data_IF_234047698918
#
_entry.id   IF_234047698918
#
_cell.length_a   1.000
_cell.length_b   1.000
_cell.length_c   1.000
_cell.angle_alpha   90.00
_cell.angle_beta   90.00
_cell.angle_gamma   90.00
#
_symmetry.space_group_name_H-M   'P 1'
#
loop_
_entity.id
_entity.type
_entity.pdbx_description
1 polymer ?
#
# COMPACT_ATOMS: atom_id res chain seq x y z
N UNK A 1 -16.72 -5.54 -6.89
CA UNK A 1 -15.47 -4.66 -6.48
C UNK A 1 -14.70 -4.89 -5.28
N UNK A 2 -13.57 -5.19 -5.06
CA UNK A 2 -12.57 -4.92 -3.91
C UNK A 2 -12.70 -3.23 -3.66
N UNK A 3 -12.72 -3.22 -2.50
CA UNK A 3 -12.19 -2.13 -1.80
C UNK A 3 -11.31 -1.18 -1.93
N UNK A 4 -10.07 -2.03 -2.46
CA UNK A 4 -8.61 -1.76 -2.63
C UNK A 4 -8.26 -2.65 -4.17
N UNK A 5 -7.57 -1.43 -5.24
CA UNK A 5 -7.19 -2.00 -6.42
C UNK A 5 -5.99 -2.78 -6.12
N UNK A 6 -5.08 -2.86 -5.41
CA UNK A 6 -3.83 -3.65 -5.13
C UNK A 6 -3.40 -3.84 -3.65
N UNK A 7 -2.98 -4.26 -3.29
CA UNK A 7 -1.85 -4.05 -2.19
C UNK A 7 -0.33 -3.94 -2.63
N UNK A 8 0.43 -3.23 -2.13
CA UNK A 8 2.03 -3.13 -2.00
C UNK A 8 2.63 -3.81 -1.42
N UNK A 9 3.40 -4.71 -1.78
CA UNK A 9 4.50 -5.66 -0.40
C UNK A 9 5.46 -5.43 -0.70
N UNK A 10 7.15 -5.52 -0.12
CA UNK A 10 8.26 -5.53 -0.68
C UNK A 10 8.92 -6.71 -0.47
N UNK A 11 7.99 -8.21 0.26
CA UNK A 11 8.49 -9.23 -0.12
C UNK A 11 8.46 -10.04 -1.02
N UNK A 12 9.37 -10.34 -2.37
CA UNK A 12 9.57 -10.59 -3.61
C UNK A 12 9.04 -11.98 -3.55
N UNK A 13 8.75 -12.91 -3.11
CA UNK A 13 7.86 -14.15 -3.02
C UNK A 13 6.30 -13.85 -2.95
N UNK A 14 5.48 -12.57 -2.61
CA UNK A 14 4.35 -12.17 -2.41
C UNK A 14 3.91 -11.54 -3.79
N UNK A 15 4.95 -10.87 -4.86
CA UNK A 15 4.50 -10.13 -5.71
C UNK A 15 3.91 -10.94 -6.88
N UNK A 16 3.24 -10.63 -7.70
CA UNK A 16 2.50 -11.38 -8.53
C UNK A 16 1.37 -12.06 -7.84
N UNK A 17 1.72 -12.78 -6.58
CA UNK A 17 0.07 -13.12 -6.08
C UNK A 17 -0.96 -12.30 -5.90
N UNK A 18 -2.12 -12.96 -4.96
CA UNK A 18 -3.05 -12.67 -4.37
C UNK A 18 -2.98 -12.43 -2.67
N UNK A 19 -4.18 -11.91 -2.56
CA UNK A 19 -4.20 -11.27 -1.02
C UNK A 19 -5.10 -12.79 -0.94
N UNK A 20 -5.29 -13.64 0.25
CA UNK A 20 -6.53 -14.34 0.30
C UNK A 20 -7.28 -14.12 0.99
N UNK A 21 -8.21 -14.64 0.79
CA UNK A 21 -9.78 -14.25 0.77
C UNK A 21 -10.21 -13.28 -0.26
N UNK A 22 -9.72 -11.85 0.37
CA UNK A 22 -10.16 -10.56 -0.72
C UNK A 22 -9.98 -10.78 -2.48
N UNK A 23 -8.62 -11.57 -2.25
CA UNK A 23 -8.61 -11.75 -3.60
C UNK A 23 -7.90 -10.21 -4.46
N UNK A 24 -7.32 -9.50 -3.92
CA UNK A 24 -6.60 -8.17 -4.39
C UNK A 24 -5.26 -8.35 -4.53
N UNK A 25 -4.52 -7.93 -5.90
CA UNK A 25 -3.01 -7.78 -6.22
C UNK A 25 -2.31 -7.58 -5.38
N UNK A 26 -1.03 -8.45 -5.42
CA UNK A 26 -0.05 -8.09 -4.20
C UNK A 26 1.37 -7.62 -5.51
N UNK A 27 1.51 -6.28 -5.72
CA UNK A 27 2.63 -5.58 -6.29
C UNK A 27 3.35 -5.40 -5.98
N UNK A 28 4.73 -5.06 -6.79
CA UNK A 28 5.85 -4.46 -6.11
C UNK A 28 5.23 -2.95 -5.82
N UNK A 29 6.62 -1.83 -5.58
CA UNK A 29 6.40 -0.80 -4.92
C UNK A 29 6.85 0.13 -6.56
N UNK A 30 7.17 -0.20 -7.49
CA UNK A 30 7.01 0.39 -8.71
C UNK A 30 6.04 0.91 -9.51
N UNK A 31 5.24 -0.23 -8.93
CA UNK A 31 3.44 -0.15 -9.23
C UNK A 31 2.97 1.42 -8.66
N UNK A 32 3.34 1.63 -7.39
CA UNK A 32 2.79 2.65 -6.55
C UNK A 32 3.46 3.54 -6.82
N UNK A 33 4.30 3.99 -7.50
CA UNK A 33 5.49 4.93 -8.18
C UNK A 33 5.06 5.70 -9.54
N UNK A 34 4.45 4.44 -9.90
CA UNK A 34 3.97 4.99 -11.43
C UNK A 34 2.65 5.01 -11.47
N UNK A 35 1.59 4.58 -10.85
CA UNK A 35 0.11 5.03 -10.50
C UNK A 35 0.39 6.23 -9.71
N UNK A 36 0.84 6.78 -8.68
CA UNK A 36 0.70 8.02 -7.79
C UNK A 36 -0.15 7.98 -7.19
N UNK A 37 -1.21 6.95 -6.50
CA UNK A 37 -2.77 7.24 -6.08
C UNK A 37 -2.51 8.67 -5.12
N UNK A 38 -3.74 9.46 -5.13
CA UNK A 38 -3.91 10.33 -3.79
C UNK A 38 -3.89 10.11 -2.62
N UNK A 39 -4.20 8.46 -2.18
CA UNK A 39 -4.70 7.98 -0.96
C UNK A 39 -3.83 6.28 -0.95
N UNK A 40 -3.03 6.72 0.17
CA UNK A 40 -2.43 5.28 0.64
C UNK A 40 -2.91 4.72 1.50
N UNK A 41 -3.30 3.49 1.95
CA UNK A 41 -3.80 2.95 3.28
C UNK A 41 -3.14 2.11 3.89
N UNK A 42 -2.74 2.46 4.97
CA UNK A 42 -1.59 1.94 5.57
C UNK A 42 -2.23 0.62 6.75
N UNK A 43 -2.67 -0.83 6.29
CA UNK A 43 -3.06 -1.48 6.80
C UNK A 43 -2.51 -2.02 8.49
N UNK A 44 -0.73 -1.92 8.36
CA UNK A 44 -0.37 -1.98 9.99
C UNK A 44 -0.52 -0.99 10.24
N UNK A 45 -0.98 -0.31 11.29
CA UNK A 45 -1.38 0.69 12.02
C UNK A 45 0.02 0.56 13.23
N UNK A 46 0.34 -0.12 13.64
CA UNK A 46 1.48 -0.11 14.72
C UNK A 46 2.76 -0.17 13.51
N UNK A 47 2.73 0.04 12.75
CA UNK A 47 4.47 0.45 11.70
C UNK A 47 3.47 1.79 10.87
N UNK A 48 2.93 2.10 11.32
CA UNK A 48 2.50 3.47 10.26
C UNK A 48 3.48 4.63 9.96
N UNK A 49 4.34 4.59 11.27
CA UNK A 49 5.79 6.04 11.54
C UNK A 49 6.50 5.57 10.41
N UNK A 50 6.55 3.90 10.34
CA UNK A 50 8.15 3.14 9.53
C UNK A 50 7.62 3.63 8.37
N UNK A 51 6.28 3.03 8.18
CA UNK A 51 6.27 3.07 6.06
C UNK A 51 5.88 4.18 5.75
N UNK A 52 5.15 5.56 6.72
CA UNK A 52 5.31 6.76 6.15
C UNK A 52 6.66 7.35 6.81
N UNK A 53 7.65 7.15 6.84
CA UNK A 53 9.15 7.26 6.67
C UNK A 53 9.48 6.60 5.79
N UNK A 54 9.44 5.74 5.21
CA UNK A 54 9.76 4.62 3.98
C UNK A 54 9.60 5.27 2.70
N UNK A 55 8.08 5.83 2.59
CA UNK A 55 7.47 5.75 1.58
C UNK A 55 6.82 7.34 1.48
N UNK A 56 7.97 8.23 2.24
CA UNK A 56 7.93 9.74 2.36
C UNK A 56 8.06 10.63 0.99
N UNK A 57 8.22 9.80 -0.03
CA UNK A 57 8.42 10.28 -1.54
C UNK A 57 6.84 10.52 -2.38
N UNK A 58 5.85 9.70 -1.37
CA UNK A 58 4.56 9.83 -1.48
C UNK A 58 3.86 11.24 -1.61
N UNK A 59 4.41 12.18 -0.91
CA UNK A 59 4.22 13.27 -0.69
C UNK A 59 4.59 14.70 -2.09
N UNK A 60 5.56 13.74 -2.50
CA UNK A 60 6.08 14.75 -3.88
C UNK A 60 5.34 14.60 -4.74
N UNK A 61 4.24 13.85 -4.95
CA UNK A 61 2.91 14.01 -5.94
C UNK A 61 1.69 14.77 -5.35
N UNK A 62 1.64 14.19 -3.81
CA UNK A 62 0.77 15.04 -3.23
C UNK A 62 -0.14 14.19 -2.68
N UNK A 63 0.09 12.83 -3.03
CA UNK A 63 -0.33 12.16 -2.01
C UNK A 63 -0.30 11.90 -0.65
N UNK A 64 -1.57 11.13 -0.29
CA UNK A 64 -1.69 11.51 1.34
C UNK A 64 -1.37 9.72 2.24
N UNK A 65 -1.12 9.55 3.35
CA UNK A 65 -1.74 8.49 4.15
C UNK A 65 -2.29 8.40 4.50
N UNK A 66 -3.48 7.40 4.27
CA UNK A 66 -4.78 7.14 6.00
C UNK A 66 -4.56 5.63 6.49
N UNK A 67 -4.86 5.84 7.81
CA UNK A 67 -4.33 4.61 8.64
C UNK A 67 -5.85 3.94 8.92
N UNK A 68 -5.56 2.52 8.60
CA UNK A 68 -6.72 1.09 9.22
C UNK A 68 -6.61 1.07 10.42
N UNK A 69 -7.03 2.05 11.45
CA UNK A 69 -7.34 1.38 12.84
C UNK A 69 -8.07 0.27 13.49
N UNK A 70 -8.01 -0.73 14.23
CA UNK A 70 -9.12 -1.37 14.41
C UNK A 70 -9.68 -0.49 15.61
N UNK A 71 -11.28 -0.68 14.92
CA UNK A 71 -11.98 -0.59 16.19
C UNK A 71 -12.01 -1.45 17.81
#
# INVERSE_FOLDING_TARGET
MALLPYVVDRSPGKQGRWMPGSRIPIVAEEHLKAERPDIVVILPWNLRREIAGQLDYIRDWGGKFAVAVPA
#
